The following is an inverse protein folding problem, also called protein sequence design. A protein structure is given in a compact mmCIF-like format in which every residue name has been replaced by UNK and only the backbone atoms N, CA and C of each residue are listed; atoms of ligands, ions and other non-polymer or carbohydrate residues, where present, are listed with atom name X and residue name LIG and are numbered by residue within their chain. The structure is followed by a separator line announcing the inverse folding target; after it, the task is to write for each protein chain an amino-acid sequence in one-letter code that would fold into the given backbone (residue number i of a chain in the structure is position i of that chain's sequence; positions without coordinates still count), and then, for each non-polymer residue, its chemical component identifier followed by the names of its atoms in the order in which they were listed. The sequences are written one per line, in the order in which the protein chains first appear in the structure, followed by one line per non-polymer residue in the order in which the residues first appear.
data_IF_407709623807
#
_entry.id   IF_407709623807
#
_cell.length_a   1.000
_cell.length_b   1.000
_cell.length_c   1.000
_cell.angle_alpha   90.00
_cell.angle_beta   90.00
_cell.angle_gamma   90.00
#
_symmetry.space_group_name_H-M   'P 1'
#
loop_
_entity.id
_entity.type
_entity.pdbx_description
1 polymer ?
#
# COMPACT_ATOMS: atom_id res chain seq x y z
N UNK A 1 11.53 -10.83 -15.73
CA UNK A 1 10.68 -11.64 -14.92
C UNK A 1 9.44 -11.73 -15.65
N UNK A 2 8.35 -12.72 -15.87
CA UNK A 2 7.36 -13.19 -16.50
C UNK A 2 5.97 -12.75 -16.15
N UNK A 3 4.59 -12.14 -16.70
CA UNK A 3 3.32 -11.81 -15.90
C UNK A 3 2.55 -12.59 -15.45
N UNK A 4 3.04 -13.58 -15.15
CA UNK A 4 2.39 -15.26 -14.82
C UNK A 4 2.81 -15.12 -13.49
N UNK A 5 3.87 -14.97 -13.10
CA UNK A 5 4.69 -14.79 -11.59
C UNK A 5 3.84 -13.57 -11.15
N UNK A 6 3.90 -12.58 -11.59
CA UNK A 6 3.79 -10.63 -11.20
C UNK A 6 1.97 -11.35 -10.62
N UNK A 7 0.88 -11.98 -11.04
CA UNK A 7 -0.09 -12.83 -10.68
C UNK A 7 0.01 -13.31 -9.76
N UNK A 8 0.72 -14.25 -9.83
CA UNK A 8 1.01 -15.09 -8.87
C UNK A 8 0.99 -14.37 -7.55
N UNK A 9 1.35 -13.33 -7.70
CA UNK A 9 1.46 -12.77 -6.34
C UNK A 9 0.74 -12.11 -5.62
N UNK A 10 -0.38 -11.96 -4.57
CA UNK A 10 -1.51 -11.46 -4.38
C UNK A 10 -1.33 -9.82 -3.54
N UNK A 11 0.40 -9.47 -4.11
CA UNK A 11 0.61 -7.63 -4.02
C UNK A 11 -0.37 -7.30 -4.68
N UNK A 12 -0.93 -5.96 -4.05
CA UNK A 12 -1.37 -5.34 -4.81
C UNK A 12 -1.02 -4.08 -5.57
N UNK A 13 -0.13 -3.56 -5.42
CA UNK A 13 0.98 -3.30 -6.15
C UNK A 13 1.76 -3.79 -6.84
N UNK A 14 2.18 -3.26 -8.37
CA UNK A 14 3.04 -4.09 -8.69
C UNK A 14 4.66 -3.85 -8.36
N UNK A 15 4.81 -2.94 -7.92
CA UNK A 15 6.12 -2.42 -7.21
C UNK A 15 6.40 -3.73 -6.32
N UNK A 16 5.78 -3.93 -5.34
CA UNK A 16 5.45 -4.81 -3.85
C UNK A 16 6.08 -6.22 -4.57
N UNK A 17 5.10 -6.75 -5.60
CA UNK A 17 5.23 -8.14 -6.29
C UNK A 17 6.47 -8.24 -6.73
N UNK A 18 7.86 -7.25 -6.85
CA UNK A 18 8.94 -7.54 -7.63
C UNK A 18 9.87 -7.78 -6.64
N UNK A 19 9.69 -7.35 -5.16
CA UNK A 19 10.99 -7.43 -4.24
C UNK A 19 11.16 -9.07 -3.89
N UNK A 20 12.45 -8.91 -3.70
CA UNK A 20 12.91 -10.42 -3.39
C UNK A 20 12.68 -11.52 -4.41
N UNK A 21 12.43 -11.08 -6.08
CA UNK A 21 12.09 -11.61 -6.98
C UNK A 21 13.41 -11.38 -8.54
N UNK A 22 13.52 -10.07 -8.05
CA UNK A 22 14.92 -9.84 -9.15
C UNK A 22 15.94 -9.67 -8.59
N UNK A 23 17.03 -10.62 -8.55
CA UNK A 23 18.54 -10.04 -8.22
C UNK A 23 18.66 -8.78 -8.33
N UNK A 24 19.40 -8.13 -7.28
CA UNK A 24 20.24 -6.87 -7.13
C UNK A 24 18.61 -5.79 -7.54
N UNK A 25 17.13 -5.79 -7.82
CA UNK A 25 16.54 -5.09 -6.92
C UNK A 25 16.23 -5.02 -5.81
N UNK A 26 16.40 -3.97 -4.72
CA UNK A 26 15.85 -3.68 -3.78
C UNK A 26 14.60 -2.70 -4.04
N UNK A 27 13.44 -3.25 -3.37
CA UNK A 27 12.30 -3.03 -3.19
C UNK A 27 11.78 -2.44 -1.79
N UNK A 28 11.85 -0.80 -1.56
CA UNK A 28 11.49 -0.57 -0.12
C UNK A 28 9.86 -0.03 0.38
N UNK A 29 9.57 -0.90 0.73
CA UNK A 29 7.75 -0.25 1.02
C UNK A 29 7.81 0.22 2.24
N UNK A 30 7.53 2.20 2.33
CA UNK A 30 7.48 3.22 3.22
C UNK A 30 6.29 3.28 4.04
N UNK A 31 4.88 2.59 3.38
CA UNK A 31 3.91 2.51 4.02
C UNK A 31 3.17 1.48 3.59
N UNK A 32 2.18 0.89 4.36
CA UNK A 32 1.07 0.21 4.35
C UNK A 32 -0.21 0.78 3.91
N UNK A 33 -0.02 2.01 4.35
CA UNK A 33 -1.33 2.86 3.23
C UNK A 33 -1.77 2.85 2.38
N UNK A 34 -3.37 2.31 1.87
CA UNK A 34 -4.22 1.80 0.94
C UNK A 34 -3.79 3.16 -0.15
N UNK A 35 -3.10 3.29 -1.11
CA UNK A 35 -3.07 3.96 -2.61
C UNK A 35 -1.54 4.89 -2.37
N UNK A 36 -0.88 4.62 -0.95
CA UNK A 36 0.75 5.26 -0.91
C UNK A 36 1.58 4.05 -0.42
N UNK A 37 1.36 2.65 -0.71
CA UNK A 37 1.65 1.20 -0.53
C UNK A 37 2.93 1.10 -1.31
N UNK A 38 3.42 2.11 -2.03
CA UNK A 38 4.25 1.93 -3.25
C UNK A 38 5.40 1.78 -3.10
N UNK A 39 5.98 1.06 -3.15
CA UNK A 39 7.62 0.32 -2.76
C UNK A 39 8.65 1.19 -3.46
N UNK A 40 9.57 2.22 -2.95
CA UNK A 40 10.51 2.60 -3.52
C UNK A 40 11.79 2.03 -4.49
N UNK A 41 11.69 1.93 -5.74
CA UNK A 41 12.94 0.73 -6.17
C UNK A 41 14.36 1.23 -6.18
N UNK A 42 15.12 0.31 -6.11
CA UNK A 42 16.29 0.68 -6.63
C UNK A 42 17.28 -0.06 -6.55
N UNK A 43 18.16 -0.39 -7.93
CA UNK A 43 19.51 -1.50 -8.51
C UNK A 43 20.52 -1.20 -7.54
N UNK A 44 21.10 -2.31 -7.20
CA UNK A 44 21.98 -2.32 -6.55
C UNK A 44 22.21 -1.34 -5.01
N UNK A 45 21.17 -0.89 -4.76
CA UNK A 45 21.53 -0.06 -3.48
C UNK A 45 21.69 1.19 -3.93
N UNK A 46 22.08 2.13 -3.12
CA UNK A 46 22.18 3.65 -3.67
C UNK A 46 23.75 3.63 -3.96
N UNK A 47 23.59 3.86 -4.61
CA UNK A 47 25.08 4.08 -5.73
C UNK A 47 25.52 5.71 -5.72
N UNK A 48 24.73 6.61 -5.49
CA UNK A 48 24.94 8.18 -5.16
C UNK A 48 24.18 8.90 -4.36
N UNK A 49 24.85 10.15 -3.97
CA UNK A 49 24.27 10.59 -2.73
C UNK A 49 22.95 11.60 -3.31
N UNK A 50 22.68 11.45 -4.39
CA UNK A 50 21.27 11.87 -4.82
C UNK A 50 20.16 11.20 -5.42
N UNK A 51 19.75 11.69 -6.24
CA UNK A 51 19.00 10.61 -7.27
C UNK A 51 19.07 9.26 -7.86
N UNK A 52 19.05 8.23 -6.65
CA UNK A 52 18.68 6.76 -7.18
C UNK A 52 17.71 5.87 -7.36
N UNK A 53 17.26 6.19 -7.98
CA UNK A 53 15.27 5.73 -8.68
C UNK A 53 16.10 5.44 -10.13
N UNK A 54 15.71 4.46 -10.59
CA UNK A 54 15.63 3.42 -11.52
C UNK A 54 15.38 4.73 -12.78
N UNK A 55 15.66 4.26 -14.19
CA UNK A 55 14.61 4.90 -15.17
C UNK A 55 13.43 3.73 -15.42
N UNK A 56 11.83 4.00 -15.41
CA UNK A 56 11.03 3.62 -15.59
C UNK A 56 10.64 3.48 -17.28
N UNK A 57 10.75 2.29 -18.15
CA UNK A 57 10.51 1.82 -19.71
C UNK A 57 9.56 1.25 -19.60
N UNK A 58 8.20 2.47 -19.59
CA UNK A 58 7.06 1.38 -20.20
C UNK A 58 6.99 1.01 -21.99
N UNK A 59 6.86 0.10 -22.90
CA UNK A 59 6.35 0.16 -24.17
C UNK A 59 7.51 0.88 -24.76
N UNK A 60 8.86 0.74 -24.31
CA UNK A 60 9.90 2.12 -24.81
C UNK A 60 9.38 3.53 -24.43
N UNK A 61 8.48 4.07 -23.81
CA UNK A 61 8.52 5.24 -23.24
C UNK A 61 9.21 5.46 -21.92
N UNK A 62 10.10 6.49 -22.06
CA UNK A 62 10.81 6.51 -20.83
C UNK A 62 9.62 7.20 -20.09
N UNK A 63 10.26 7.30 -18.50
CA UNK A 63 9.52 8.23 -17.44
C UNK A 63 7.89 7.86 -17.18
N UNK A 64 7.40 6.78 -16.97
CA UNK A 64 6.37 6.44 -16.66
C UNK A 64 6.25 5.78 -16.06
N UNK A 65 5.30 5.57 -14.66
CA UNK A 65 4.96 5.69 -13.51
C UNK A 65 4.50 4.13 -13.56
N UNK A 66 5.43 3.08 -13.15
CA UNK A 66 5.39 1.59 -12.78
C UNK A 66 4.33 0.72 -11.83
N UNK A 67 3.74 2.09 -10.94
CA UNK A 67 2.61 2.17 -9.48
C UNK A 67 1.32 2.50 -10.79
N UNK A 68 1.19 2.84 -11.82
CA UNK A 68 0.18 2.81 -12.58
C UNK A 68 -0.59 1.60 -13.29
N UNK A 69 0.42 0.58 -13.12
CA UNK A 69 0.17 -0.29 -14.69
C UNK A 69 -0.37 -1.49 -13.60
N UNK A 70 -1.80 -1.89 -14.20
CA UNK A 70 -2.03 -3.55 -13.74
C UNK A 70 -0.95 -4.47 -13.71
N UNK A 71 -0.65 -4.87 -12.80
CA UNK A 71 -0.32 -6.46 -12.71
C UNK A 71 -0.65 -7.08 -14.26
N UNK A 72 -2.22 -7.35 -14.18
CA UNK A 72 -3.05 -8.22 -15.26
C UNK A 72 -2.59 -7.97 -16.53
N UNK A 73 -2.01 -6.49 -16.84
CA UNK A 73 -1.42 -6.06 -17.82
C UNK A 73 -0.57 -6.65 -18.66
N UNK A 74 0.34 -7.40 -17.91
CA UNK A 74 2.20 -7.53 -17.81
C UNK A 74 2.11 -8.30 -18.56
N UNK A 75 3.04 -8.58 -19.47
CA UNK A 75 3.56 -9.77 -20.11
C UNK A 75 4.98 -9.78 -19.29
N UNK A 76 5.79 -8.70 -19.10
CA UNK A 76 7.64 -8.73 -18.16
C UNK A 76 7.80 -7.48 -17.73
N UNK A 77 8.64 -8.12 -16.94
CA UNK A 77 9.81 -7.16 -16.12
C UNK A 77 10.99 -7.25 -16.35
N UNK A 78 11.84 -6.53 -17.26
CA UNK A 78 12.99 -6.91 -17.04
C UNK A 78 13.61 -5.70 -16.04
N UNK A 79 14.93 -5.91 -16.15
CA UNK A 79 15.72 -5.20 -14.95
C UNK A 79 17.20 -5.04 -15.91
N UNK A 80 17.43 -3.87 -16.25
CA UNK A 80 18.98 -3.59 -17.35
C UNK A 80 19.54 -3.03 -15.88
N UNK A 81 20.99 -3.82 -15.51
CA UNK A 81 22.00 -3.46 -14.33
C UNK A 81 23.31 -2.48 -14.89
N UNK A 82 23.79 -2.50 -15.82
CA UNK A 82 24.62 -2.07 -16.71
C UNK A 82 25.18 -1.51 -18.25
N UNK A 83 25.61 -1.78 -19.22
CA UNK A 83 25.76 -1.50 -20.25
C UNK A 83 24.60 -1.61 -21.35
N UNK A 84 23.98 -2.74 -20.78
CA UNK A 84 22.85 -2.84 -21.47
C UNK A 84 21.93 -1.69 -21.37
N UNK A 85 21.97 -0.87 -20.11
CA UNK A 85 21.23 -0.25 -19.94
C UNK A 85 21.22 1.76 -20.73
N UNK A 86 22.38 1.23 -21.47
CA UNK A 86 23.43 2.72 -21.83
C UNK A 86 22.50 3.07 -23.36
N UNK A 87 21.78 1.89 -23.54
CA UNK A 87 20.65 2.19 -25.09
C UNK A 87 19.86 3.52 -24.67
N UNK A 88 19.49 3.68 -23.29
CA UNK A 88 18.70 4.60 -22.94
C UNK A 88 19.34 5.85 -22.33
N UNK A 89 20.53 6.38 -22.63
CA UNK A 89 21.46 7.35 -21.84
C UNK A 89 21.84 7.51 -21.02
N UNK A 90 22.17 8.88 -20.23
CA UNK A 90 22.63 9.04 -18.91
C UNK A 90 21.82 8.79 -18.29
N UNK A 91 20.50 8.72 -18.29
CA UNK A 91 19.20 8.62 -17.03
C UNK A 91 19.04 7.19 -16.86
N UNK A 92 20.24 6.56 -17.70
CA UNK A 92 19.95 4.83 -17.34
C UNK A 92 21.45 4.77 -16.12
N UNK A 93 21.59 5.58 -15.56
CA UNK A 93 22.86 5.79 -14.75
C UNK A 93 22.82 4.76 -13.93
N UNK A 94 21.28 4.68 -13.07
CA UNK A 94 21.20 3.65 -12.31
C UNK A 94 19.84 2.68 -12.16
N UNK A 95 20.24 2.19 -13.85
CA UNK A 95 19.90 1.12 -14.16
C UNK A 95 18.32 1.51 -15.11
N UNK A 96 17.85 0.80 -15.47
CA UNK A 96 16.41 1.00 -16.50
C UNK A 96 15.37 -0.74 -16.19
N UNK A 97 14.20 -0.37 -15.79
CA UNK A 97 12.97 -1.43 -15.55
C UNK A 97 12.08 -0.91 -16.79
N UNK A 98 12.37 -2.15 -17.34
CA UNK A 98 11.74 -2.07 -18.68
C UNK A 98 10.27 -3.15 -18.35
N UNK A 99 9.03 -2.50 -18.46
CA UNK A 99 7.79 -2.68 -19.02
C UNK A 99 7.17 -3.17 -20.04
N UNK A 100 7.10 -4.29 -20.06
CA UNK A 100 6.18 -5.06 -21.74
C UNK A 100 5.02 -5.79 -20.92
N UNK A 101 4.06 -5.16 -21.67
CA UNK A 101 2.69 -5.55 -21.91
C UNK A 101 2.06 -6.09 -22.59
N UNK A 102 1.03 -6.77 -22.78
CA UNK A 102 0.64 -8.01 -23.41
C UNK A 102 -0.12 -7.39 -24.54
N UNK A 103 0.46 -7.91 -25.69
CA UNK A 103 -0.34 -7.80 -26.89
C UNK A 103 -1.54 -8.68 -27.74
N UNK A 104 -1.91 -8.20 -28.40
CA UNK A 104 -3.49 -9.31 -29.66
C UNK A 104 -2.03 -10.82 -29.75
N UNK A 105 -2.66 -11.86 -29.27
CA UNK A 105 -2.04 -13.05 -29.62
C UNK A 105 -2.89 -13.66 -31.01
N UNK A 106 -2.13 -13.91 -32.46
CA UNK A 106 -2.87 -14.90 -33.52
C UNK A 106 -3.08 -16.14 -32.84
N UNK A 107 -4.64 -16.65 -33.00
CA UNK A 107 -5.04 -17.57 -32.60
C UNK A 107 -6.78 -17.18 -32.15
N UNK A 108 -6.98 -18.29 -31.72
CA UNK A 108 -8.23 -18.06 -31.30
C UNK A 108 -8.26 -17.39 -29.34
N UNK A 109 -9.81 -16.75 -29.86
CA UNK A 109 -9.98 -15.67 -28.81
C UNK A 109 -9.54 -16.25 -27.27
N UNK A 110 -8.97 -15.51 -26.61
CA UNK A 110 -8.49 -16.58 -25.38
C UNK A 110 -9.17 -14.93 -24.03
N UNK A 111 -9.94 -15.65 -23.34
CA UNK A 111 -10.94 -14.96 -22.22
C UNK A 111 -9.89 -15.67 -20.86
N UNK A 112 -9.49 -14.52 -20.02
CA UNK A 112 -8.90 -14.72 -18.78
C UNK A 112 -9.74 -13.59 -17.91
N UNK A 113 -10.48 -14.21 -16.75
CA UNK A 113 -10.73 -13.89 -15.42
C UNK A 113 -9.91 -13.83 -14.37
N UNK A 114 -9.43 -13.29 -13.32
CA UNK A 114 -9.04 -13.35 -12.39
C UNK A 114 -9.70 -12.55 -11.37
N UNK A 115 -9.87 -13.05 -9.74
CA UNK A 115 -10.77 -12.07 -9.00
C UNK A 115 -9.87 -12.80 -7.20
N UNK A 116 -8.81 -11.98 -6.73
CA UNK A 116 -8.50 -11.70 -5.34
C UNK A 116 -9.05 -11.25 -4.61
N UNK A 117 -9.39 -11.68 -3.41
CA UNK A 117 -9.92 -10.94 -2.42
C UNK A 117 -8.75 -11.29 -0.63
N UNK A 118 -8.04 -10.40 -0.23
CA UNK A 118 -7.31 -10.66 0.75
C UNK A 118 -7.84 -10.01 1.83
N UNK A 119 -6.92 -10.00 2.71
CA UNK A 119 -7.92 -9.15 4.11
C UNK A 119 -6.12 -9.12 4.76
N UNK A 120 -6.12 -7.42 5.40
CA UNK A 120 -4.77 -6.70 5.56
C UNK A 120 -4.60 -6.45 6.98
N UNK A 121 -4.19 -7.45 8.09
CA UNK A 121 -4.12 -6.96 9.46
C UNK A 121 -2.57 -6.36 10.06
N UNK A 122 -2.56 -5.82 10.54
CA UNK A 122 -1.28 -4.98 11.59
C UNK A 122 -1.02 -6.15 12.25
N UNK A 123 0.69 -6.23 11.32
CA UNK A 123 1.71 -7.56 11.95
C UNK A 123 2.22 -7.39 13.23
N UNK A 124 2.52 -6.05 13.65
CA UNK A 124 3.40 -5.66 15.06
C UNK A 124 2.71 -4.01 15.53
N UNK A 125 2.05 -4.19 16.46
CA UNK A 125 1.78 -3.44 17.35
C UNK A 125 2.28 -3.06 18.44
N UNK A 126 3.09 -2.06 18.75
CA UNK A 126 3.82 -1.69 20.23
C UNK A 126 2.83 -2.21 21.49
N UNK A 127 3.77 -3.16 22.34
CA UNK A 127 2.74 -3.14 23.76
C UNK A 127 2.59 -2.22 23.98
N UNK A 128 1.97 -1.25 24.77
CA UNK A 128 1.45 0.01 25.68
C UNK A 128 1.30 -0.45 27.04
N UNK A 129 1.55 0.14 27.80
CA UNK A 129 1.35 0.17 29.09
C UNK A 129 0.02 0.31 29.42
N UNK A 130 -0.63 -0.78 30.15
CA UNK A 130 -1.97 -0.34 30.42
C UNK A 130 -2.11 0.70 31.87
N UNK A 131 -3.13 1.18 32.00
CA UNK A 131 -3.49 2.06 33.09
C UNK A 131 -2.99 2.24 34.57
N UNK A 132 -3.07 1.01 34.26
CA UNK A 132 -2.36 0.31 36.33
C UNK A 132 -1.06 0.70 36.29
N UNK A 133 -0.07 0.30 35.55
CA UNK A 133 1.26 0.32 34.84
C UNK A 133 1.77 1.86 34.53
N UNK A 134 0.67 2.49 33.92
CA UNK A 134 1.16 4.01 33.71
C UNK A 134 0.87 4.55 35.49
N UNK A 135 -0.06 4.61 36.05
CA UNK A 135 -0.45 5.48 37.38
C UNK A 135 0.84 4.53 38.15
N UNK A 136 1.62 3.37 38.25
CA UNK A 136 2.04 3.02 39.25
C UNK A 136 3.62 3.77 38.67
N UNK A 137 3.75 3.40 37.57
CA UNK A 137 5.15 4.63 36.91
C UNK A 137 5.20 5.88 37.14
N UNK A 138 3.87 6.66 37.06
CA UNK A 138 3.86 8.12 37.43
C UNK A 138 4.09 8.11 38.64
N UNK A 139 3.15 7.48 39.85
CA UNK A 139 3.87 7.60 41.42
C UNK A 139 5.53 7.39 41.97
N UNK A 140 6.12 6.12 40.85
CA UNK A 140 7.27 6.05 41.29
C UNK A 140 8.44 7.06 40.60
N UNK A 141 8.03 7.76 39.52
CA UNK A 141 8.68 8.61 39.33
C UNK A 141 9.03 10.25 40.15
N UNK A 142 7.62 10.29 40.84
CA UNK A 142 7.31 11.32 41.78
C UNK A 142 7.79 10.87 43.19
N UNK A 143 7.58 9.89 43.12
CA UNK A 143 8.58 9.74 44.62
C UNK A 143 10.28 8.92 44.33
N UNK A 144 10.88 9.22 43.46
CA UNK A 144 12.12 9.61 42.77
C UNK A 144 12.56 10.89 42.95
N UNK A 145 11.97 11.93 42.80
CA UNK A 145 11.16 13.31 43.08
C UNK A 145 11.57 13.86 43.99
N UNK A 146 10.91 12.98 45.45
CA UNK A 146 10.55 13.87 46.84
C UNK A 146 9.41 14.09 46.79
N UNK A 147 8.41 13.73 45.50
CA UNK A 147 6.64 14.35 45.51
C UNK A 147 5.33 13.24 46.33
N UNK A 148 4.83 13.92 46.11
CA UNK A 148 3.44 13.33 47.08
C UNK A 148 2.96 12.61 46.02
N UNK A 149 2.39 11.10 46.18
CA UNK A 149 2.17 10.23 44.98
C UNK A 149 0.81 11.28 44.27
N UNK A 150 0.56 10.87 43.21
CA UNK A 150 -0.82 11.62 42.54
C UNK A 150 -1.77 10.44 42.85
N UNK A 151 -1.51 8.96 42.47
CA UNK A 151 -2.38 8.42 42.24
C UNK A 151 -2.50 7.12 43.81
N UNK A 152 -3.61 6.94 44.50
CA UNK A 152 -3.58 6.15 45.65
C UNK A 152 -3.70 4.44 45.09
N UNK A 153 -3.15 3.77 45.80
CA UNK A 153 -3.26 2.20 45.94
C UNK A 153 -4.35 1.75 45.15
N UNK A 154 -5.47 2.26 45.91
CA UNK A 154 -6.95 2.14 45.35
C UNK A 154 -7.01 2.07 44.52
N UNK A 155 -6.99 3.75 44.03
CA UNK A 155 -7.08 4.12 42.18
C UNK A 155 -6.10 2.81 41.70
N UNK A 156 -5.14 2.51 41.59
CA UNK A 156 -4.56 2.03 40.66
C UNK A 156 -5.17 0.14 40.93
N UNK A 157 -5.26 -0.48 42.06
CA UNK A 157 -6.68 -1.26 41.68
C UNK A 157 -7.96 -1.22 41.04
N UNK A 158 -8.21 -0.07 41.38
CA UNK A 158 -9.35 0.40 40.25
C UNK A 158 -9.41 -0.13 38.84
N UNK A 159 -7.82 0.94 38.63
CA UNK A 159 -8.02 0.34 37.16
C UNK A 159 -7.28 -1.05 36.77
N UNK A 160 -6.76 -1.42 37.78
CA UNK A 160 -6.70 -3.08 37.22
C UNK A 160 -7.75 -3.87 37.31
N UNK A 161 -8.71 -4.03 38.37
CA UNK A 161 -9.96 -4.60 38.38
C UNK A 161 -11.53 -4.19 37.39
N UNK A 162 -10.95 -2.83 37.04
CA UNK A 162 -11.99 -2.47 36.01
C UNK A 162 -13.66 -2.25 36.72
N UNK A 163 -13.08 -2.46 37.84
CA UNK A 163 -14.72 -2.06 38.63
C UNK A 163 -15.26 -1.06 38.53
N UNK A 164 -14.79 0.17 38.17
CA UNK A 164 -15.66 1.45 37.59
C UNK A 164 -14.96 1.62 36.38
N UNK A 165 -14.99 1.07 35.04
CA UNK A 165 -14.66 2.06 33.83
C UNK A 165 -14.99 3.47 33.70
N UNK A 166 -15.89 4.14 34.00
CA UNK A 166 -16.36 5.18 33.82
C UNK A 166 -15.24 6.14 34.50
N UNK A 167 -14.86 6.35 36.03
CA UNK A 167 -13.66 7.09 36.65
C UNK A 167 -12.68 6.44 36.12
N UNK A 168 -12.11 5.26 36.04
CA UNK A 168 -10.69 5.00 36.01
C UNK A 168 -10.74 3.74 34.54
N UNK A 169 -10.98 4.42 33.68
CA UNK A 169 -10.52 3.88 32.14
C UNK A 169 -9.58 3.06 31.81
N UNK A 170 -9.29 1.80 31.05
CA UNK A 170 -8.26 1.18 30.55
C UNK A 170 -8.73 0.90 29.34
N UNK A 171 -8.11 1.85 28.64
CA UNK A 171 -8.23 2.10 26.92
C UNK A 171 -6.90 1.70 26.38
N UNK A 172 -7.21 0.99 25.67
CA UNK A 172 -6.23 0.44 24.33
C UNK A 172 -6.36 1.35 23.34
N UNK A 173 -5.84 2.55 22.92
CA UNK A 173 -6.01 2.95 22.00
C UNK A 173 -5.83 2.64 20.33
N UNK A 174 -4.49 1.51 20.64
CA UNK A 174 -4.76 0.72 18.68
C UNK A 174 -5.96 -0.06 19.07
N UNK A 175 -6.27 -0.91 19.79
CA UNK A 175 -7.37 -1.68 19.43
C UNK A 175 -9.17 -0.73 19.32
N UNK A 176 -8.70 0.54 19.74
CA UNK A 176 -10.30 1.41 19.27
C UNK A 176 -10.06 2.43 18.14
N UNK A 177 -8.81 2.58 18.14
CA UNK A 177 -8.73 3.12 16.30
C UNK A 177 -8.17 2.31 15.21
N UNK A 178 -8.25 0.68 15.05
CA UNK A 178 -7.75 -0.08 14.31
C UNK A 178 -8.57 -0.83 14.03
N UNK A 179 -9.40 -1.30 13.19
CA UNK A 179 -10.14 -3.03 12.70
C UNK A 179 -9.24 -3.85 12.92
N UNK A 180 -9.65 -4.76 12.94
CA UNK A 180 -9.13 -6.35 13.35
C UNK A 180 -8.54 -6.82 11.93
N UNK A 181 -9.16 -6.48 10.58
CA UNK A 181 -8.52 -6.58 9.51
C UNK A 181 -9.20 -5.34 8.44
N UNK A 182 -8.58 -4.93 7.31
CA UNK A 182 -9.52 -4.22 6.17
C UNK A 182 -9.01 -5.21 4.78
N UNK A 183 -10.62 -4.63 4.17
CA UNK A 183 -10.56 -6.04 2.61
C UNK A 183 -9.78 -5.86 2.03
N UNK A 184 -9.29 -6.14 0.90
CA UNK A 184 -8.75 -5.96 -0.53
C UNK A 184 -9.20 -6.60 -1.30
N UNK A 185 -9.65 -6.30 -2.75
CA UNK A 185 -10.04 -6.97 -3.43
C UNK A 185 -9.63 -6.07 -4.50
N UNK A 186 -9.33 -6.98 -5.51
CA UNK A 186 -8.67 -6.69 -7.57
C UNK A 186 -9.59 -7.44 -8.24
N UNK A 187 -9.95 -7.49 -9.07
CA UNK A 187 -11.01 -7.87 -10.32
C UNK A 187 -10.58 -7.68 -11.58
N UNK A 188 -10.02 -8.37 -12.53
CA UNK A 188 -9.02 -8.41 -13.63
C UNK A 188 -9.90 -9.54 -14.71
N UNK A 189 -10.56 -8.82 -15.67
CA UNK A 189 -10.71 -9.40 -17.03
C UNK A 189 -9.65 -8.65 -18.58
N UNK A 190 -9.56 -9.67 -18.86
CA UNK A 190 -8.59 -9.50 -20.34
C UNK A 190 -9.03 -10.82 -21.81
N UNK A 191 -8.85 -9.98 -22.69
CA UNK A 191 -9.35 -10.95 -23.65
C UNK A 191 -8.19 -9.81 -24.54
N UNK A 192 -7.90 -11.59 -24.99
CA UNK A 192 -6.55 -11.58 -26.49
C UNK A 192 -6.89 -12.53 -27.70
N UNK A 193 -6.62 -12.07 -28.47
CA UNK A 193 -7.15 -12.79 -29.63
C UNK A 193 -6.52 -12.19 -31.25
N UNK A 194 -6.80 -12.69 -32.34
CA UNK A 194 -7.24 -12.13 -33.91
C UNK A 194 -6.53 -13.16 -34.33
N UNK A 195 -5.64 -12.59 -36.11
CA UNK A 195 -5.39 -13.45 -36.96
C UNK A 195 -4.23 -12.51 -37.40
N UNK A 196 -3.58 -12.67 -38.42
CA UNK A 196 -1.95 -12.35 -38.86
C UNK A 196 -2.62 -10.67 -39.04
N UNK A 197 -3.21 -10.63 -39.96
CA UNK A 197 -3.90 -9.02 -40.19
C UNK A 197 -4.23 -7.73 -38.88
N UNK A 198 -4.87 -8.58 -37.90
CA UNK A 198 -5.74 -8.19 -37.07
C UNK A 198 -5.07 -8.57 -35.49
N UNK A 199 -4.75 -8.12 -34.83
CA UNK A 199 -4.27 -8.12 -33.10
C UNK A 199 -5.12 -7.40 -32.03
N UNK A 200 -5.54 -8.45 -31.16
CA UNK A 200 -6.83 -7.00 -30.67
C UNK A 200 -5.97 -7.77 -28.91
N UNK A 201 -6.08 -6.73 -28.07
CA UNK A 201 -6.17 -7.16 -26.58
C UNK A 201 -6.30 -6.15 -26.24
N UNK A 202 -7.89 -6.74 -25.22
CA UNK A 202 -8.37 -5.59 -24.05
C UNK A 202 -8.76 -6.08 -22.86
N UNK A 203 -8.22 -5.59 -21.99
CA UNK A 203 -8.69 -5.51 -20.48
C UNK A 203 -9.30 -4.60 -19.77
N UNK A 204 -9.66 -4.80 -18.78
CA UNK A 204 -10.86 -3.84 -17.68
C UNK A 204 -10.29 -4.63 -16.31
N UNK A 205 -9.79 -3.53 -15.62
CA UNK A 205 -9.15 -4.01 -13.94
C UNK A 205 -10.07 -3.47 -13.05
N UNK A 206 -9.98 -3.76 -11.81
CA UNK A 206 -10.72 -2.88 -10.55
C UNK A 206 -10.03 -3.14 -9.61
N UNK A 207 -9.47 -2.26 -8.64
CA UNK A 207 -8.89 -2.68 -7.35
C UNK A 207 -9.55 -1.58 -6.37
N UNK A 208 -9.71 -2.53 -4.95
CA UNK A 208 -10.24 -1.80 -3.92
C UNK A 208 -9.34 -2.23 -2.75
N UNK A 209 -9.19 -1.25 -2.11
CA UNK A 209 -8.60 -1.21 -0.67
C UNK A 209 -9.03 -0.55 0.43
N UNK A 210 -9.55 -1.19 1.69
CA UNK A 210 -10.01 -0.59 2.47
C UNK A 210 -8.70 0.16 3.41
N UNK A 211 -9.23 1.19 4.40
CA UNK A 211 -8.33 1.14 5.17
C UNK A 211 -8.82 0.42 6.77
N UNK A 212 -7.01 0.40 7.21
CA UNK A 212 -7.33 -0.57 8.65
C UNK A 212 -7.69 0.57 10.02
N UNK A 213 -7.69 1.87 9.98
CA UNK A 213 -8.51 2.74 10.86
C UNK A 213 -10.23 2.56 10.83
N UNK A 214 -10.62 2.17 12.09
CA UNK A 214 -11.76 2.68 12.64
C UNK A 214 -12.31 3.74 12.28
N UNK A 215 -14.40 3.34 11.48
CA UNK A 215 -14.98 5.05 11.74
C UNK A 215 -14.02 6.06 10.90
N UNK A 216 -13.26 5.48 10.13
CA UNK A 216 -12.92 6.46 8.53
C UNK A 216 -12.84 5.68 7.20
N UNK A 217 -13.56 6.87 6.41
CA UNK A 217 -13.76 6.61 5.34
C UNK A 217 -12.78 6.64 4.40
N UNK A 218 -11.72 6.49 4.60
CA UNK A 218 -10.43 6.15 4.27
C UNK A 218 -10.51 5.15 2.94
N UNK A 219 -10.08 5.09 2.06
CA UNK A 219 -10.37 3.82 0.99
C UNK A 219 -10.19 4.06 -0.33
N UNK A 220 -9.12 3.20 -1.46
CA UNK A 220 -8.73 3.53 -2.28
C UNK A 220 -9.31 2.38 -3.70
N UNK A 221 -9.99 3.34 -4.45
CA UNK A 221 -10.42 2.51 -5.46
C UNK A 221 -9.42 2.84 -6.73
N UNK A 222 -9.01 1.48 -7.48
CA UNK A 222 -8.29 2.26 -8.86
C UNK A 222 -9.08 0.97 -10.22
N UNK A 223 -9.77 1.90 -10.77
CA UNK A 223 -10.06 1.60 -12.08
C UNK A 223 -8.86 1.65 -13.28
N UNK A 224 -8.96 0.70 -14.43
CA UNK A 224 -7.85 0.80 -15.24
C UNK A 224 -8.74 -0.07 -16.54
N UNK A 225 -8.37 0.45 -18.03
CA UNK A 225 -8.94 0.03 -19.00
C UNK A 225 -7.73 0.00 -20.38
N UNK A 226 -7.63 -0.67 -21.00
CA UNK A 226 -6.44 -0.88 -21.67
C UNK A 226 -6.98 -1.62 -22.85
N UNK A 227 -6.66 -0.92 -24.40
CA UNK A 227 -6.60 -0.94 -25.62
C UNK A 227 -5.33 -1.44 -26.59
N UNK A 228 -5.26 -2.60 -26.96
CA UNK A 228 -3.72 -2.71 -27.68
C UNK A 228 -4.51 -3.37 -29.16
N UNK A 229 -4.07 -2.72 -30.46
CA UNK A 229 -4.20 -3.21 -31.24
C UNK A 229 -3.51 -3.33 -32.37
N UNK A 230 -2.84 -4.18 -32.94
CA UNK A 230 -1.27 -4.17 -33.97
C UNK A 230 -2.41 -5.00 -34.66
N UNK A 231 -1.76 -4.60 -36.39
CA UNK A 231 -2.32 -5.05 -36.99
C UNK A 231 -1.48 -4.46 -38.42
N UNK A 232 -1.42 -5.19 -39.68
CA UNK A 232 -1.52 -4.80 -41.11
C UNK A 232 -2.24 -4.70 -41.98
N UNK A 233 -2.81 -3.11 -42.51
CA UNK A 233 -3.53 -3.08 -43.54
C UNK A 233 -3.19 -3.43 -45.14
N UNK A 234 -1.45 -3.49 -45.09
CA UNK A 234 -1.22 -4.56 -46.58
C UNK A 234 0.54 -4.36 -45.97
N UNK A 235 1.00 -5.00 -47.28
CA UNK A 235 2.17 -5.70 -46.75
C UNK A 235 3.39 -4.73 -46.26
N UNK A 236 3.35 -3.31 -46.84
CA UNK A 236 3.62 -2.40 -46.64
C UNK A 236 3.88 -1.50 -44.86
N UNK A 237 1.96 -1.46 -44.76
CA UNK A 237 1.62 -0.98 -44.06
C UNK A 237 1.42 -1.58 -42.40
N UNK A 238 1.92 -1.21 -41.77
CA UNK A 238 1.72 -1.88 -40.22
C UNK A 238 1.03 -0.62 -39.31
N UNK A 239 0.22 -0.86 -38.76
CA UNK A 239 -0.47 0.04 -37.97
C UNK A 239 -0.54 -0.56 -36.15
N UNK A 240 -0.33 0.59 -34.94
CA UNK A 240 -0.53 -0.08 -33.67
C UNK A 240 -1.14 1.01 -32.66
N UNK A 241 -1.92 0.88 -32.31
CA UNK A 241 -3.02 1.72 -31.48
C UNK A 241 -2.76 1.07 -30.14
N UNK A 242 -2.35 2.07 -28.91
CA UNK A 242 -2.57 1.62 -27.76
C UNK A 242 -2.82 2.97 -26.49
N UNK A 243 -4.32 2.54 -25.98
CA UNK A 243 -4.64 3.05 -25.31
C UNK A 243 -4.92 2.49 -23.66
N UNK A 244 -4.60 3.68 -22.99
CA UNK A 244 -4.48 3.19 -21.56
C UNK A 244 -5.50 4.23 -20.86
N UNK A 245 -6.10 3.89 -20.32
CA UNK A 245 -7.00 4.88 -18.89
C UNK A 245 -6.83 4.36 -18.05
N UNK A 246 -6.63 5.12 -16.90
CA UNK A 246 -6.93 4.89 -15.04
C UNK A 246 -7.74 6.15 -14.63
N UNK A 247 -8.53 5.31 -13.64
CA UNK A 247 -9.56 6.27 -12.82
C UNK A 247 -8.69 5.80 -11.74
N UNK A 248 -8.43 6.72 -10.39
CA UNK A 248 -8.12 6.41 -9.20
C UNK A 248 -9.08 7.60 -8.35
N UNK A 249 -9.82 7.01 -8.14
CA UNK A 249 -10.57 7.48 -6.68
C UNK A 249 -10.37 6.88 -4.99
N UNK A 250 -9.90 7.81 -4.39
CA UNK A 250 -9.25 8.14 -3.07
C UNK A 250 -9.52 8.92 -2.33
N UNK A 251 -9.72 8.39 -0.99
CA UNK A 251 -10.14 9.16 0.51
C UNK A 251 -9.08 9.15 1.33
N UNK A 252 -8.57 10.43 1.72
CA UNK A 252 -7.31 9.76 3.09
C UNK A 252 -8.17 10.88 4.05
N UNK A 253 -7.78 10.37 5.36
CA UNK A 253 -7.90 11.43 6.69
C UNK A 253 -7.08 12.33 6.29
N UNK A 254 -7.28 13.51 7.08
CA UNK A 254 -6.38 14.60 7.44
C UNK A 254 -5.37 14.28 7.57
N UNK A 255 -5.61 13.75 8.78
CA UNK A 255 -4.06 13.07 9.11
C UNK A 255 -3.20 11.99 8.40
N UNK A 256 -2.11 12.09 8.45
CA UNK A 256 -1.55 10.95 7.65
C UNK A 256 -1.45 9.79 8.29
N UNK A 257 -0.91 8.73 8.32
CA UNK A 257 -0.55 7.66 8.95
C UNK A 257 0.24 7.77 9.90
N UNK A 258 1.89 8.42 10.03
CA UNK A 258 2.33 8.77 10.70
C UNK A 258 1.63 9.86 11.54
N UNK A 259 1.30 10.98 11.44
CA UNK A 259 0.07 11.47 12.43
C UNK A 259 -0.58 10.53 13.60
N UNK A 260 -1.23 9.90 13.20
CA UNK A 260 -2.39 9.22 13.79
C UNK A 260 -1.41 8.24 14.76
N UNK A 261 0.20 7.23 14.08
CA UNK A 261 0.76 6.25 15.12
C UNK A 261 1.23 7.12 16.18
N UNK A 262 1.76 8.86 15.59
CA UNK A 262 2.39 9.76 16.69
C UNK A 262 1.38 9.99 17.60
N UNK A 263 0.01 9.89 17.49
CA UNK A 263 -0.83 10.53 18.53
C UNK A 263 -0.80 9.25 19.54
N UNK A 264 -1.30 7.96 18.62
CA UNK A 264 -1.89 6.86 19.35
C UNK A 264 -1.01 6.62 20.79
N UNK A 265 0.60 6.52 19.90
CA UNK A 265 1.98 6.59 21.26
C UNK A 265 1.72 7.19 22.71
N UNK A 266 0.90 8.86 22.18
CA UNK A 266 1.43 9.85 23.45
C UNK A 266 -0.21 9.60 23.96
N UNK A 267 -1.37 9.01 23.49
CA UNK A 267 -2.74 8.92 24.03
C UNK A 267 -2.66 7.75 25.66
N UNK A 268 -3.07 8.48 26.51
CA UNK A 268 -2.69 8.28 27.93
C UNK A 268 -3.78 6.81 28.20
N UNK A 269 -3.50 6.05 28.85
CA UNK A 269 -4.52 4.89 28.57
C UNK A 269 -5.45 5.15 29.61
N UNK A 270 -5.47 6.07 30.72
CA UNK A 270 -6.18 6.41 31.79
C UNK A 270 -7.00 7.42 31.33
N UNK A 271 -7.31 7.61 29.88
CA UNK A 271 -8.59 8.50 29.54
C UNK A 271 -9.26 7.45 28.85
N UNK A 272 -10.87 7.74 28.81
CA UNK A 272 -11.47 7.31 27.97
C UNK A 272 -11.74 8.01 26.38
N UNK A 273 -11.96 6.64 25.58
CA UNK A 273 -12.48 6.71 24.45
C UNK A 273 -13.55 7.37 24.11
N UNK A 274 -15.09 6.68 24.70
CA UNK A 274 -15.92 7.23 24.55
C UNK A 274 -17.20 7.76 25.80
N UNK A 275 -17.85 8.73 25.96
CA UNK A 275 -18.97 9.09 26.85
C UNK A 275 -20.16 7.78 26.79
N UNK A 276 -21.19 7.83 28.02
CA UNK A 276 -22.18 6.89 27.88
C UNK A 276 -23.06 7.45 27.21
N UNK A 277 -22.95 8.27 26.53
CA UNK A 277 -23.65 8.61 25.38
C UNK A 277 -23.37 8.36 24.12
N UNK A 278 -22.12 7.79 23.68
CA UNK A 278 -21.79 7.22 22.30
C UNK A 278 -21.34 8.05 21.78
N UNK A 279 -20.68 9.65 22.34
CA UNK A 279 -20.05 10.32 21.84
C UNK A 279 -18.20 9.90 21.78
N UNK A 280 -17.23 10.35 20.25
CA UNK A 280 -15.89 10.44 21.06
C UNK A 280 -15.46 11.31 22.44
N UNK A 281 -14.83 10.78 23.06
CA UNK A 281 -14.56 11.43 23.84
C UNK A 281 -13.17 12.26 23.81
N UNK A 282 -13.85 13.58 23.36
CA UNK A 282 -12.38 14.49 22.97
C UNK A 282 -11.05 14.49 24.18
N UNK A 283 -10.24 14.07 23.51
CA UNK A 283 -8.92 13.93 24.72
C UNK A 283 -7.79 14.55 24.00
N UNK A 284 -8.18 15.71 23.20
CA UNK A 284 -6.84 16.67 23.17
C UNK A 284 -6.12 16.09 22.06
N UNK A 285 -5.26 14.77 22.11
CA UNK A 285 -4.24 14.67 21.59
C UNK A 285 -5.01 12.71 20.60
N UNK A 286 -6.16 12.35 20.81
CA UNK A 286 -6.55 11.36 20.11
C UNK A 286 -7.47 11.65 18.29
N UNK A 287 -6.50 11.67 17.61
CA UNK A 287 -6.49 11.09 16.64
C UNK A 287 -7.67 11.27 15.58
N UNK A 288 -8.68 11.30 15.97
CA UNK A 288 -10.25 11.44 15.36
C UNK A 288 -10.68 12.93 14.74
N UNK A 289 -10.00 13.91 14.21
CA UNK A 289 -11.07 15.15 13.21
C UNK A 289 -9.96 14.47 12.02
#
# INVERSE_FOLDING_TARGET
MKGEKLQASPAINLTNSLSGRIPGLVALTPSGEPGSDNSTLRIRGANTLGDNSPLIVVEGIANRGIDRLNPADIESVTVLKDASAAIYGARAANGVILVTTKKGTTGKPQVRFSYNEGRTALTSVPEMADAATYAQLINEVLAYEGATPQYTAEEIAKYRDGSDPLRYPDTDWYKESFKSWAKQRTADISISGGRENLKYFLSAGTRFQDAIYKNSATYFRQNNLRLNLDGKLSEYIKYGVNVAVREVNRNYPTQGASGIFGKLRQSKPNTRAYWPGGEAADNGDAGNT
#
